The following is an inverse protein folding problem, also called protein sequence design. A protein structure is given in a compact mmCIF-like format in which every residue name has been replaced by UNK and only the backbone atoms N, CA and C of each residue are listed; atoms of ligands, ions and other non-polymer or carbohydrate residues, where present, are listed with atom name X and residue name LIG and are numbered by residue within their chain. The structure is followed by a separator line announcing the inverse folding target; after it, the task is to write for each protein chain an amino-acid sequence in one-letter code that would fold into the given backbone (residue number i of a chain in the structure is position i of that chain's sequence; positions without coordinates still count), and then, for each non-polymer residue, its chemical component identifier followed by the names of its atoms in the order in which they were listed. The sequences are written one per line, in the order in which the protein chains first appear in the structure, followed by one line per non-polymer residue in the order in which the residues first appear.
data_IF_470852098604
#
_entry.id   IF_470852098604
#
_cell.length_a   1.000
_cell.length_b   1.000
_cell.length_c   1.000
_cell.angle_alpha   90.00
_cell.angle_beta   90.00
_cell.angle_gamma   90.00
#
_symmetry.space_group_name_H-M   'P 1'
#
loop_
_entity.id
_entity.type
_entity.pdbx_description
1 polymer ?
#
# COMPACT_ATOMS: atom_id res chain seq x y z
N UNK A 1 -3.77 -11.08 -15.84
CA UNK A 1 -3.16 -11.26 -14.12
C UNK A 1 -2.63 -12.16 -13.76
N UNK A 2 -1.36 -12.45 -12.93
CA UNK A 2 -0.45 -13.65 -12.51
C UNK A 2 -1.06 -14.58 -11.35
N UNK A 3 -1.76 -15.74 -11.67
CA UNK A 3 -2.23 -16.18 -10.50
C UNK A 3 -1.07 -16.84 -9.37
N UNK A 4 -0.26 -17.37 -10.08
CA UNK A 4 1.06 -17.49 -9.01
C UNK A 4 0.85 -16.30 -7.78
N UNK A 5 1.16 -14.94 -7.92
CA UNK A 5 1.21 -14.02 -6.93
C UNK A 5 -0.29 -13.96 -6.73
N UNK A 6 -1.07 -14.23 -7.32
CA UNK A 6 -2.81 -13.95 -6.87
C UNK A 6 -2.83 -15.18 -5.55
N UNK A 7 -2.08 -16.36 -5.73
CA UNK A 7 -1.96 -17.66 -4.66
C UNK A 7 -1.68 -16.94 -3.10
N UNK A 8 -0.43 -16.01 -4.00
CA UNK A 8 0.43 -15.88 -2.06
C UNK A 8 -0.40 -14.95 -1.60
N UNK A 9 -1.12 -13.87 -2.38
CA UNK A 9 -2.10 -13.17 -1.67
C UNK A 9 -3.77 -14.09 -0.80
N UNK A 10 -3.92 -15.02 -1.46
CA UNK A 10 -4.81 -15.47 -1.05
C UNK A 10 -4.38 -16.83 0.14
N UNK A 11 -3.35 -16.96 0.23
CA UNK A 11 -2.23 -17.86 1.37
C UNK A 11 -2.25 -16.59 2.34
N UNK A 12 -1.60 -15.22 2.25
CA UNK A 12 -2.08 -14.52 3.47
C UNK A 12 -3.23 -13.98 3.64
N UNK A 13 -4.09 -13.80 2.81
CA UNK A 13 -5.59 -13.64 3.49
C UNK A 13 -6.27 -14.43 4.01
N UNK A 14 -6.25 -16.15 3.80
CA UNK A 14 -7.01 -16.97 4.09
C UNK A 14 -8.36 -16.89 3.52
N UNK A 15 -8.27 -16.25 2.41
CA UNK A 15 -9.85 -16.29 1.60
C UNK A 15 -9.55 -16.24 0.43
N UNK A 16 -10.76 -16.61 -0.30
CA UNK A 16 -11.14 -16.84 -1.66
C UNK A 16 -12.05 -16.72 -2.25
N UNK A 17 -12.36 -15.06 -3.14
CA UNK A 17 -13.82 -15.17 -3.57
C UNK A 17 -13.01 -15.56 -5.11
N UNK A 18 -14.42 -16.33 -5.59
CA UNK A 18 -14.82 -16.38 -6.56
C UNK A 18 -15.95 -15.80 -7.36
N UNK A 19 -15.86 -14.82 -8.29
CA UNK A 19 -17.18 -14.45 -8.38
C UNK A 19 -17.40 -14.33 -10.24
N UNK A 20 -18.40 -14.88 -10.65
CA UNK A 20 -19.10 -15.01 -11.79
C UNK A 20 -20.14 -13.75 -12.00
N UNK A 21 -19.58 -12.48 -13.23
CA UNK A 21 -20.48 -12.13 -13.29
C UNK A 21 -20.81 -11.79 -14.58
N UNK A 22 -21.59 -11.58 -15.11
CA UNK A 22 -22.65 -11.17 -16.14
C UNK A 22 -21.92 -10.30 -16.97
N UNK A 23 -21.53 -10.51 -18.05
CA UNK A 23 -21.05 -9.81 -19.29
C UNK A 23 -19.54 -9.22 -18.50
N UNK A 24 -18.99 -9.61 -17.83
CA UNK A 24 -17.40 -9.45 -17.29
C UNK A 24 -17.06 -10.61 -16.81
N UNK A 25 -16.95 -11.43 -17.12
CA UNK A 25 -16.30 -12.82 -16.45
C UNK A 25 -15.91 -13.14 -15.70
N UNK A 26 -14.92 -13.65 -14.79
CA UNK A 26 -14.68 -14.20 -13.73
C UNK A 26 -13.57 -13.14 -13.16
N UNK A 27 -13.87 -12.62 -11.77
CA UNK A 27 -13.00 -12.06 -10.88
C UNK A 27 -12.80 -13.35 -9.79
N UNK A 28 -11.48 -12.96 -9.36
CA UNK A 28 -11.54 -13.56 -8.07
C UNK A 28 -10.68 -12.35 -7.01
N UNK A 29 -11.14 -12.44 -6.10
CA UNK A 29 -11.27 -11.75 -4.83
C UNK A 29 -10.33 -12.28 -3.49
N UNK A 30 -9.85 -11.32 -2.57
CA UNK A 30 -9.42 -11.36 -1.58
C UNK A 30 -10.33 -10.37 -0.40
N UNK A 31 -9.65 -10.82 0.91
CA UNK A 31 -10.77 -9.33 1.55
C UNK A 31 -10.21 -8.23 1.57
N UNK A 32 -9.04 -8.11 0.35
CA UNK A 32 -8.16 -6.70 0.24
C UNK A 32 -8.53 -6.24 -1.25
N UNK A 33 -9.09 -7.11 -1.80
CA UNK A 33 -8.72 -6.66 -3.69
C UNK A 33 -9.60 -7.78 -4.49
N UNK A 34 -9.97 -7.30 -5.51
CA UNK A 34 -10.69 -8.40 -6.41
C UNK A 34 -9.82 -7.67 -7.51
N UNK A 35 -9.79 -8.84 -8.77
CA UNK A 35 -8.93 -8.85 -9.59
C UNK A 35 -9.82 -9.64 -10.83
N UNK A 36 -9.60 -8.76 -11.90
CA UNK A 36 -10.23 -9.50 -13.39
C UNK A 36 -9.62 -10.53 -13.88
N UNK A 37 -10.01 -11.79 -13.71
CA UNK A 37 -9.44 -12.98 -13.89
C UNK A 37 -9.64 -13.55 -16.05
N UNK A 38 -8.97 -12.64 -16.36
CA UNK A 38 -8.83 -12.88 -18.00
C UNK A 38 -7.94 -14.41 -18.36
N UNK A 39 -9.10 -14.99 -19.12
CA UNK A 39 -8.39 -16.38 -19.29
C UNK A 39 -8.78 -17.72 -18.24
N UNK A 40 -9.45 -17.82 -17.71
CA UNK A 40 -10.06 -18.25 -17.09
C UNK A 40 -11.97 -18.91 -17.48
N UNK A 41 -12.44 -19.83 -18.06
CA UNK A 41 -13.42 -19.97 -18.62
C UNK A 41 -14.55 -19.84 -17.19
N UNK A 42 -15.30 -19.42 -18.19
CA UNK A 42 -17.00 -19.40 -17.46
C UNK A 42 -17.18 -19.72 -16.40
N UNK A 43 -16.99 -21.38 -16.55
CA UNK A 43 -17.59 -22.38 -15.58
C UNK A 43 -17.14 -22.57 -14.64
N UNK A 44 -15.50 -22.04 -14.57
CA UNK A 44 -14.55 -22.30 -13.20
C UNK A 44 -15.16 -22.89 -11.85
N UNK A 45 -15.30 -23.57 -10.94
CA UNK A 45 -15.66 -23.26 -10.08
C UNK A 45 -14.66 -23.58 -9.11
N UNK A 46 -15.41 -23.85 -7.69
CA UNK A 46 -14.07 -23.73 -6.42
C UNK A 46 -13.19 -24.42 -6.13
N UNK A 47 -13.08 -25.76 -6.47
CA UNK A 47 -12.46 -26.67 -6.81
C UNK A 47 -11.36 -27.04 -7.95
N UNK A 48 -11.60 -26.17 -9.51
CA UNK A 48 -11.34 -26.18 -10.30
C UNK A 48 -9.86 -24.76 -10.37
N UNK A 49 -10.37 -23.99 -8.91
CA UNK A 49 -9.49 -22.43 -9.15
C UNK A 49 -8.57 -23.12 -7.89
N UNK A 50 -9.11 -23.85 -7.07
CA UNK A 50 -8.00 -24.45 -5.91
C UNK A 50 -6.93 -24.93 -6.72
N UNK A 51 -7.39 -25.81 -7.57
CA UNK A 51 -6.54 -26.77 -8.36
C UNK A 51 -5.40 -25.57 -9.72
N UNK A 52 -5.95 -25.31 -9.84
CA UNK A 52 -5.06 -24.08 -10.97
C UNK A 52 -4.51 -23.31 -9.88
N UNK A 53 -4.25 -22.89 -9.04
CA UNK A 53 -3.83 -22.09 -8.06
C UNK A 53 -2.36 -22.78 -7.07
N UNK A 54 -2.47 -24.15 -7.14
CA UNK A 54 -1.51 -24.89 -6.79
C UNK A 54 -1.51 -25.03 -5.27
N UNK A 55 -2.44 -24.82 -4.63
CA UNK A 55 -2.10 -24.79 -3.21
C UNK A 55 -1.88 -26.46 -2.75
N UNK A 56 -1.08 -26.44 -1.89
CA UNK A 56 -0.87 -27.75 -0.85
C UNK A 56 -2.16 -28.01 0.52
N UNK A 57 -2.40 -29.02 0.34
CA UNK A 57 -3.48 -29.58 0.87
C UNK A 57 -3.05 -28.69 2.62
N UNK A 58 -2.56 -28.31 3.20
CA UNK A 58 -2.07 -27.39 3.94
C UNK A 58 -2.52 -26.00 4.14
N UNK A 59 -2.45 -25.73 3.20
CA UNK A 59 -2.72 -24.30 2.58
C UNK A 59 -4.33 -24.73 2.04
N UNK A 60 -4.81 -25.38 1.59
CA UNK A 60 -6.50 -25.33 1.14
C UNK A 60 -7.32 -25.24 2.16
N UNK A 61 -6.63 -26.25 3.33
CA UNK A 61 -7.52 -26.29 4.51
C UNK A 61 -7.37 -24.61 5.61
N UNK A 62 -7.12 -23.86 5.47
CA UNK A 62 -7.01 -22.45 5.80
C UNK A 62 -7.42 -21.25 4.71
N UNK A 63 -8.34 -21.94 3.83
CA UNK A 63 -8.43 -20.97 3.07
C UNK A 63 -10.13 -21.46 2.84
N UNK A 64 -10.80 -20.31 2.99
CA UNK A 64 -12.15 -20.08 3.21
C UNK A 64 -12.69 -19.81 1.70
N UNK A 65 -12.77 -20.31 0.86
CA UNK A 65 -13.57 -20.37 -0.49
C UNK A 65 -15.46 -19.84 -0.22
N UNK A 66 -15.84 -18.82 -0.98
CA UNK A 66 -16.63 -18.32 -1.42
C UNK A 66 -16.95 -17.89 -3.11
N UNK A 67 -17.78 -18.89 -3.34
CA UNK A 67 -18.23 -18.92 -4.39
C UNK A 67 -19.29 -17.72 -4.49
N UNK A 68 -19.43 -16.69 -5.54
CA UNK A 68 -20.56 -15.90 -5.52
C UNK A 68 -21.34 -15.59 -7.27
N UNK A 69 -22.30 -15.48 -7.37
CA UNK A 69 -22.97 -15.03 -8.95
C UNK A 69 -23.29 -13.55 -8.59
N UNK A 70 -22.95 -12.70 -9.18
CA UNK A 70 -23.37 -11.33 -9.86
C UNK A 70 -24.00 -11.26 -10.99
N UNK A 71 -25.06 -10.20 -10.75
CA UNK A 71 -25.28 -9.48 -12.62
C UNK A 71 -24.51 -8.45 -12.88
N UNK A 72 -24.09 -7.69 -11.82
CA UNK A 72 -23.22 -6.63 -12.44
C UNK A 72 -22.21 -6.34 -11.60
N UNK A 73 -21.07 -6.06 -12.18
CA UNK A 73 -19.42 -5.91 -11.37
C UNK A 73 -19.95 -4.99 -9.92
N UNK A 74 -20.81 -4.04 -9.72
CA UNK A 74 -21.52 -3.36 -8.74
C UNK A 74 -21.75 -3.70 -7.86
N UNK A 75 -22.30 -5.42 -7.90
CA UNK A 75 -22.59 -6.26 -6.68
C UNK A 75 -22.06 -6.56 -5.73
N UNK A 76 -20.19 -6.50 -6.74
CA UNK A 76 -19.50 -6.96 -5.97
C UNK A 76 -18.59 -6.51 -4.90
N UNK A 77 -19.26 -6.35 -3.32
CA UNK A 77 -18.85 -5.40 -2.09
C UNK A 77 -18.81 -4.26 -1.92
N UNK A 78 -20.05 -3.83 -3.26
CA UNK A 78 -20.51 -2.49 -2.87
C UNK A 78 -18.90 -1.44 -3.65
N UNK A 79 -18.08 -2.09 -4.53
CA UNK A 79 -16.89 -1.17 -5.43
C UNK A 79 -17.75 -1.88 -6.55
N UNK A 80 -17.77 -0.53 -7.79
CA UNK A 80 -17.76 0.03 -8.41
C UNK A 80 -16.85 -0.67 -9.57
N UNK A 81 -16.39 -1.92 -10.08
CA UNK A 81 -15.72 -2.09 -11.02
C UNK A 81 -15.76 -2.48 -12.34
N UNK A 82 -16.98 -1.41 -12.96
CA UNK A 82 -17.40 -1.56 -14.12
C UNK A 82 -16.58 -0.97 -14.61
N UNK A 83 -16.34 -1.13 -16.45
CA UNK A 83 -15.79 -0.39 -17.12
C UNK A 83 -16.26 0.59 -17.77
N UNK A 84 -17.10 1.15 -17.13
CA UNK A 84 -18.16 2.58 -17.63
C UNK A 84 -17.35 3.68 -16.88
N UNK A 85 -16.85 4.81 -17.63
CA UNK A 85 -16.82 6.09 -16.97
C UNK A 85 -17.34 6.47 -15.25
N UNK A 86 -17.47 5.22 -14.18
CA UNK A 86 -17.67 6.20 -13.12
C UNK A 86 -16.98 7.75 -12.75
N UNK A 87 -17.22 8.70 -12.05
CA UNK A 87 -16.17 9.41 -11.70
C UNK A 87 -14.96 9.26 -11.10
N UNK A 88 -14.36 8.60 -11.96
CA UNK A 88 -12.87 8.64 -11.52
C UNK A 88 -12.04 9.44 -11.23
N UNK A 89 -11.66 9.74 -9.82
CA UNK A 89 -10.92 10.66 -9.46
C UNK A 89 -8.97 10.44 -9.85
N UNK A 90 -8.89 11.60 -10.46
CA UNK A 90 -7.31 10.98 -10.73
C UNK A 90 -6.59 10.84 -9.41
N UNK A 91 -5.48 9.66 -9.40
CA UNK A 91 -4.89 9.92 -8.53
C UNK A 91 -2.65 9.66 -8.89
N UNK A 92 -2.23 9.88 -8.44
CA UNK A 92 -0.91 10.35 -8.55
C UNK A 92 -0.17 9.51 -7.08
N UNK A 93 0.56 8.24 -7.35
CA UNK A 93 1.51 7.83 -6.45
C UNK A 93 2.55 9.08 -6.13
N UNK A 94 2.85 9.24 -4.60
CA UNK A 94 3.68 10.26 -4.69
C UNK A 94 4.85 9.23 -3.36
N UNK A 95 6.19 9.89 -3.17
CA UNK A 95 7.35 9.48 -2.54
C UNK A 95 6.98 9.43 -1.91
N UNK A 96 5.67 8.65 -0.49
CA UNK A 96 5.18 8.81 0.38
C UNK A 96 4.85 7.36 0.93
N UNK A 97 5.43 7.08 1.69
CA UNK A 97 4.98 5.21 2.45
C UNK A 97 5.09 5.55 3.54
N UNK A 98 4.03 4.78 4.53
CA UNK A 98 4.10 4.76 6.02
C UNK A 98 4.31 2.99 6.37
N UNK A 99 5.13 2.72 7.08
CA UNK A 99 5.34 1.23 7.88
C UNK A 99 4.75 1.80 9.58
N UNK A 100 3.52 0.65 9.44
CA UNK A 100 2.56 1.08 10.59
C UNK A 100 2.31 -0.37 11.19
N UNK A 101 2.74 -0.89 12.27
CA UNK A 101 2.55 -2.69 13.15
C UNK A 101 2.48 -3.49 12.02
N UNK A 102 3.94 -3.54 10.91
CA UNK A 102 3.73 -4.21 10.16
C UNK A 102 3.41 -4.11 8.70
N UNK A 103 2.29 -3.23 8.81
CA UNK A 103 1.75 -2.79 7.14
C UNK A 103 2.39 -1.75 6.20
N UNK A 104 3.03 -1.46 5.77
CA UNK A 104 3.37 -1.50 4.96
C UNK A 104 2.34 -0.37 3.22
N UNK A 105 2.49 0.54 3.13
CA UNK A 105 1.17 1.41 2.78
C UNK A 105 1.88 2.43 1.87
N UNK A 106 1.73 2.12 0.85
CA UNK A 106 1.86 3.37 -0.33
C UNK A 106 0.70 4.47 -0.21
N UNK A 107 1.07 5.79 -0.64
CA UNK A 107 0.19 6.85 -0.36
C UNK A 107 -0.02 7.36 -2.58
N UNK A 108 -1.57 7.58 -2.30
CA UNK A 108 -1.95 8.68 -3.56
C UNK A 108 -2.26 9.24 -3.22
N UNK A 109 -2.31 10.52 -3.51
CA UNK A 109 -2.80 12.04 -3.93
C UNK A 109 -3.81 12.07 -4.58
N UNK A 110 -4.89 12.29 -3.89
CA UNK A 110 -6.04 12.50 -5.44
C UNK A 110 -5.77 14.16 -5.60
N UNK A 111 -6.49 14.64 -7.08
CA UNK A 111 -6.71 15.41 -7.21
C UNK A 111 -7.66 16.73 -6.62
N UNK A 112 -8.68 16.29 -5.75
CA UNK A 112 -9.22 17.07 -4.69
C UNK A 112 -8.47 17.29 -3.42
N UNK A 113 -6.97 16.76 -3.30
CA UNK A 113 -6.10 16.41 -1.98
C UNK A 113 -6.25 15.99 -1.08
N UNK A 114 -6.89 14.90 -1.37
CA UNK A 114 -7.33 13.84 -0.04
C UNK A 114 -5.84 12.93 -0.69
N UNK A 115 -5.62 11.64 0.72
CA UNK A 115 -4.55 11.10 0.94
C UNK A 115 -5.30 9.49 0.81
N UNK A 116 -4.86 8.45 -0.50
CA UNK A 116 -5.86 7.07 -0.14
C UNK A 116 -3.94 6.19 0.00
N UNK A 117 -3.80 5.19 1.02
CA UNK A 117 -2.94 4.37 1.53
C UNK A 117 -3.08 3.04 0.89
N UNK A 118 -2.95 2.13 0.61
CA UNK A 118 -3.01 1.29 -0.51
C UNK A 118 -1.79 0.22 0.26
N UNK A 119 -1.99 -1.26 0.58
CA UNK A 119 -0.49 -2.29 0.35
C UNK A 119 -0.15 -2.33 -1.31
N UNK A 120 0.99 -1.99 -1.71
CA UNK A 120 1.34 -2.18 -3.20
C UNK A 120 1.57 -4.03 -3.38
N UNK A 121 1.87 -4.18 -2.42
CA UNK A 121 1.87 -6.06 -2.87
C UNK A 121 0.82 -6.33 -3.68
N UNK A 122 -0.64 -5.88 -3.20
CA UNK A 122 -1.83 -6.09 -3.64
C UNK A 122 -1.97 -6.09 -5.15
N UNK A 123 -0.90 -4.80 -5.84
CA UNK A 123 -0.55 -4.51 -7.30
C UNK A 123 0.07 -6.43 -7.96
N UNK A 124 0.98 -6.99 -7.01
CA UNK A 124 1.57 -7.90 -7.60
C UNK A 124 0.93 -9.04 -8.55
N UNK A 125 -0.56 -9.35 -8.45
CA UNK A 125 -0.54 -10.27 -9.48
C UNK A 125 -0.95 -9.14 -10.96
N UNK A 126 -1.28 -7.92 -10.75
CA UNK A 126 -1.09 -7.09 -12.20
C UNK A 126 0.12 -7.08 -12.90
N UNK A 127 1.43 -7.58 -12.56
CA UNK A 127 2.40 -7.05 -12.49
C UNK A 127 2.53 -7.47 -14.17
N UNK A 128 2.24 -8.01 -14.63
CA UNK A 128 2.40 -8.39 -16.23
C UNK A 128 1.87 -7.15 -16.86
N UNK A 129 0.73 -7.04 -16.29
CA UNK A 129 -0.50 -5.91 -16.96
C UNK A 129 0.20 -4.64 -16.98
N UNK A 130 0.91 -4.14 -16.20
CA UNK A 130 2.10 -2.96 -15.92
C UNK A 130 3.01 -2.91 -16.53
N UNK A 131 3.65 -4.27 -17.25
CA UNK A 131 4.81 -4.58 -17.85
C UNK A 131 4.59 -4.57 -19.38
N UNK A 132 3.28 -4.76 -19.92
CA UNK A 132 2.61 -4.62 -21.00
C UNK A 132 2.18 -4.00 -21.60
N UNK A 133 1.77 -3.16 -20.97
CA UNK A 133 0.84 -1.81 -21.32
C UNK A 133 1.06 -0.38 -21.02
N UNK A 134 0.89 0.21 -21.56
CA UNK A 134 1.65 1.83 -21.38
C UNK A 134 0.47 2.66 -20.94
N UNK A 135 -0.68 1.60 -21.18
CA UNK A 135 -2.11 2.61 -20.74
C UNK A 135 -2.81 2.63 -19.33
N UNK A 136 -1.99 1.97 -18.44
CA UNK A 136 -2.19 1.64 -16.80
C UNK A 136 -2.30 2.41 -16.19
N UNK A 137 -3.60 2.49 -15.64
CA UNK A 137 -3.88 3.73 -14.99
C UNK A 137 -4.04 3.08 -13.37
N UNK A 138 -3.83 4.14 -12.57
CA UNK A 138 -4.43 3.86 -10.96
C UNK A 138 -5.17 5.63 -11.11
N UNK A 139 -6.63 5.03 -10.36
CA UNK A 139 -7.42 5.89 -9.94
C UNK A 139 -7.98 5.58 -8.94
N UNK A 140 -8.83 6.58 -8.35
CA UNK A 140 -9.99 5.92 -6.99
C UNK A 140 -10.90 6.54 -6.95
N UNK A 141 -11.93 5.76 -6.21
CA UNK A 141 -13.15 5.67 -6.74
C UNK A 141 -13.98 5.43 -5.32
N UNK A 142 -15.20 6.17 -5.11
CA UNK A 142 -16.00 6.34 -4.13
C UNK A 142 -16.91 5.44 -3.68
N UNK A 143 -17.37 3.99 -2.90
CA UNK A 143 -18.26 3.68 -2.64
C UNK A 143 -19.68 4.56 -2.16
N UNK A 144 -20.61 3.94 -1.90
CA UNK A 144 -21.84 4.56 -1.59
C UNK A 144 -21.55 4.90 -0.28
N UNK A 145 -21.11 4.45 0.82
CA UNK A 145 -20.92 4.89 1.74
C UNK A 145 -19.80 5.75 2.22
N UNK A 146 -19.25 6.73 0.84
CA UNK A 146 -18.27 7.64 0.96
C UNK A 146 -16.83 7.04 1.40
N UNK A 147 -16.85 5.84 1.58
CA UNK A 147 -15.45 5.28 1.07
C UNK A 147 -14.01 5.02 -0.08
N UNK A 148 -13.16 5.70 -0.20
CA UNK A 148 -12.42 5.68 -1.45
C UNK A 148 -11.74 4.22 -1.73
N UNK A 149 -11.64 3.94 -2.59
CA UNK A 149 -10.93 2.20 -2.97
C UNK A 149 -10.23 2.67 -4.19
N UNK A 150 -9.07 2.13 -4.41
CA UNK A 150 -8.15 2.10 -5.48
C UNK A 150 -8.38 0.66 -6.43
N UNK A 151 -8.54 2.06 -7.95
CA UNK A 151 -8.89 0.93 -9.10
C UNK A 151 -7.90 1.06 -10.17
N UNK A 152 -7.54 -0.16 -10.88
CA UNK A 152 -6.41 -0.21 -11.99
C UNK A 152 -7.26 -0.70 -13.20
N UNK A 153 -7.03 0.28 -14.08
CA UNK A 153 -7.36 0.41 -15.53
C UNK A 153 -6.20 0.23 -16.06
N UNK A 154 -7.24 -0.34 -17.47
CA UNK A 154 -5.95 -0.40 -19.08
C UNK A 154 -7.09 -0.15 -19.65
N UNK A 155 -6.40 0.75 -20.40
CA UNK A 155 -6.96 1.78 -20.98
C UNK A 155 -8.60 1.81 -20.73
N UNK A 156 -9.57 1.05 -21.35
CA UNK A 156 -11.18 1.44 -20.83
C UNK A 156 -11.20 0.37 -19.85
N UNK A 157 -10.62 -1.15 -20.11
CA UNK A 157 -10.92 -2.03 -19.07
C UNK A 157 -10.82 -1.60 -17.45
N UNK A 158 -11.21 -2.40 -16.90
CA UNK A 158 -11.04 -2.48 -15.26
C UNK A 158 -10.32 -3.68 -14.62
N UNK A 159 -9.22 -3.77 -14.17
CA UNK A 159 -8.50 -4.99 -14.18
C UNK A 159 -8.32 -5.34 -12.30
N UNK A 160 -8.56 -4.40 -11.64
CA UNK A 160 -8.62 -4.52 -10.42
C UNK A 160 -9.53 -3.42 -9.73
N UNK A 161 -9.74 -3.20 -8.22
CA UNK A 161 -10.60 -3.20 -7.42
C UNK A 161 -9.48 -3.05 -5.98
N UNK A 162 -8.64 -1.98 -5.17
CA UNK A 162 -8.25 -3.00 -4.41
C UNK A 162 -8.33 -1.67 -3.00
N UNK A 163 -8.70 -2.44 -1.70
CA UNK A 163 -9.08 -1.98 -0.49
C UNK A 163 -7.99 -0.83 0.13
N UNK A 164 -8.25 0.22 0.64
CA UNK A 164 -7.30 1.12 1.19
C UNK A 164 -6.75 0.66 2.07
N UNK A 165 -5.62 0.67 2.69
CA UNK A 165 -5.47 0.94 4.50
C UNK A 165 -5.69 1.90 4.66
N UNK A 166 -5.69 1.45 5.95
CA UNK A 166 -6.21 2.77 7.01
C UNK A 166 -5.05 2.94 8.07
N UNK A 167 -3.94 3.96 7.63
CA UNK A 167 -3.21 3.89 8.57
C UNK A 167 -3.29 5.20 9.32
N UNK A 168 -3.64 6.31 8.62
CA UNK A 168 -4.01 6.97 9.69
C UNK A 168 -5.35 7.24 10.57
N UNK A 169 -5.17 6.55 12.24
CA UNK A 169 -5.89 6.72 13.08
C UNK A 169 -5.39 7.07 14.12
N UNK A 170 -6.55 7.47 15.22
CA UNK A 170 -5.86 8.03 16.63
C UNK A 170 -4.70 7.78 17.45
N UNK A 171 -4.62 6.51 17.59
CA UNK A 171 -3.37 5.84 17.35
C UNK A 171 -2.52 5.92 16.62
N UNK A 172 -1.95 6.09 15.37
CA UNK A 172 -0.78 6.06 15.00
C UNK A 172 -0.79 7.46 14.83
N UNK A 173 -1.29 8.89 14.83
CA UNK A 173 -1.40 10.31 15.21
C UNK A 173 -0.98 10.31 16.54
N UNK A 174 -0.89 9.67 17.86
CA UNK A 174 -0.31 9.27 18.57
C UNK A 174 0.56 8.87 18.55
N UNK A 175 1.26 8.10 18.28
CA UNK A 175 2.70 7.25 18.20
C UNK A 175 3.68 8.18 17.00
N UNK A 176 3.40 9.14 16.47
CA UNK A 176 4.07 9.84 15.52
C UNK A 176 3.68 11.24 16.27
N UNK A 177 2.77 11.58 17.51
CA UNK A 177 3.63 13.03 17.94
C UNK A 177 4.53 12.90 19.01
N UNK A 178 4.67 11.33 19.46
CA UNK A 178 5.34 10.93 20.81
C UNK A 178 6.64 10.83 19.82
N UNK A 179 6.78 9.99 18.99
CA UNK A 179 8.11 10.42 18.18
C UNK A 179 8.53 11.55 17.73
N UNK A 180 8.32 12.58 17.03
CA UNK A 180 8.23 13.80 16.95
C UNK A 180 8.84 14.65 17.93
N UNK A 181 8.26 14.62 19.30
CA UNK A 181 9.09 15.06 20.59
C UNK A 181 9.97 14.20 21.04
N UNK A 182 10.29 13.09 21.02
CA UNK A 182 11.87 12.60 21.06
C UNK A 182 12.79 13.17 20.09
N UNK A 183 12.59 13.21 18.63
CA UNK A 183 13.26 13.53 17.79
C UNK A 183 13.32 15.31 17.86
N UNK A 184 12.89 15.39 18.91
CA UNK A 184 12.86 16.85 18.78
C UNK A 184 13.95 17.62 20.58
N UNK A 185 13.72 16.12 21.42
CA UNK A 185 14.28 16.50 22.37
C UNK A 185 15.83 16.05 22.29
N UNK A 186 16.17 14.90 21.49
CA UNK A 186 17.21 14.36 21.12
C UNK A 186 18.07 15.36 20.36
N UNK A 187 17.58 16.28 19.19
CA UNK A 187 18.28 17.02 18.49
C UNK A 187 18.86 18.25 19.26
N UNK A 188 17.98 18.74 20.35
CA UNK A 188 18.06 19.64 21.25
C UNK A 188 19.44 19.27 22.24
N UNK A 189 19.73 18.20 22.46
CA UNK A 189 20.29 17.34 23.37
C UNK A 189 21.86 17.30 23.05
N UNK A 190 21.98 17.05 21.32
CA UNK A 190 23.12 16.85 20.69
C UNK A 190 23.68 18.16 20.13
N UNK A 191 23.38 19.49 20.09
CA UNK A 191 23.05 20.70 19.73
C UNK A 191 24.03 21.07 21.11
N UNK A 192 23.25 21.10 22.43
CA UNK A 192 23.82 21.61 23.35
C UNK A 192 25.19 20.44 23.55
N UNK A 193 25.23 19.55 23.36
CA UNK A 193 26.73 18.39 23.53
C UNK A 193 28.02 19.34 22.41
N UNK A 194 27.27 19.55 21.22
CA UNK A 194 28.24 20.34 20.10
C UNK A 194 29.19 21.76 20.63
N UNK A 195 27.64 22.53 21.16
CA UNK A 195 27.97 23.64 21.90
C UNK A 195 29.02 23.55 22.97
N UNK A 196 28.81 22.91 23.74
CA UNK A 196 30.11 22.57 25.17
C UNK A 196 31.45 22.20 24.78
N UNK A 197 31.54 21.12 23.67
CA UNK A 197 32.06 20.57 23.07
C UNK A 197 33.41 21.89 22.43
N UNK A 198 32.61 22.43 21.29
CA UNK A 198 33.34 23.76 20.91
C UNK A 198 33.36 24.63 22.07
N UNK A 199 32.86 24.94 23.39
CA UNK A 199 33.35 25.78 23.86
C UNK A 199 34.98 24.99 25.12
N UNK A 200 34.53 23.89 25.24
CA UNK A 200 36.03 23.42 25.86
C UNK A 200 37.34 23.56 24.97
N UNK A 201 37.15 23.37 23.45
CA UNK A 201 38.30 23.09 22.65
C UNK A 201 38.77 24.93 22.77
N UNK A 202 37.67 25.50 22.56
CA UNK A 202 38.27 27.03 22.40
C UNK A 202 38.73 27.58 23.38
N UNK A 203 38.21 27.42 24.61
CA UNK A 203 39.48 27.20 25.70
C UNK A 203 40.79 26.90 26.06
N UNK A 204 40.91 25.29 25.67
CA UNK A 204 42.12 24.66 25.55
C UNK A 204 43.17 25.77 24.41
N UNK A 205 42.48 26.10 23.55
CA UNK A 205 43.63 26.81 22.39
C UNK A 205 43.80 28.34 23.05
N UNK A 206 43.26 29.02 23.63
CA UNK A 206 43.31 30.11 24.55
C UNK A 206 44.12 29.93 25.54
N UNK A 207 44.57 28.77 26.37
CA UNK A 207 45.52 28.11 27.50
C UNK A 207 46.64 27.64 26.70
N UNK A 208 46.77 27.14 25.43
CA UNK A 208 47.82 26.64 24.59
C UNK A 208 48.63 28.03 23.93
N UNK A 209 47.35 29.00 23.65
CA UNK A 209 48.31 30.15 23.29
C UNK A 209 49.03 30.81 24.45
N UNK A 210 49.02 31.43 25.50
CA UNK A 210 49.05 31.83 26.48
C UNK A 210 50.73 31.34 27.35
N UNK A 211 50.70 29.75 27.18
CA UNK A 211 51.36 28.85 27.52
C UNK A 211 53.02 29.06 26.67
N UNK A 212 52.31 29.48 25.15
CA UNK A 212 53.55 29.73 24.32
C UNK A 212 54.28 30.91 23.93
N UNK A 213 53.71 31.98 24.94
CA UNK A 213 53.73 33.76 24.81
C UNK A 213 54.46 34.00 25.58
N UNK A 214 54.66 33.07 27.15
CA UNK A 214 55.09 33.11 28.04
C UNK A 214 56.51 32.74 27.92
N UNK A 215 56.78 31.45 27.60
CA UNK A 215 58.12 31.11 26.85
C UNK A 215 59.17 31.65 26.14
N UNK A 216 58.45 33.09 25.24
CA UNK A 216 59.33 33.84 24.53
C UNK A 216 60.64 34.94 25.23
N UNK A 217 60.30 34.99 26.81
CA UNK A 217 61.02 36.28 26.87
C UNK A 217 61.84 35.66 28.27
N UNK A 218 62.77 34.40 28.28
CA UNK A 218 63.77 34.76 28.66
C UNK A 218 64.94 34.10 27.77
#
# INVERSE_FOLDING_TARGET
MKLSKYAKLVKQSGSLYLCHVEDSGVWLGTRWGFYKANGLPETVDSDTIMTILDFDSKAAEKIVVQERDFETVHDMFGMDLSDDPAPDIEAKKIEVAAVYKGTFATALLCNDGELVFYDEAQLSPLADVFKESDYVQTVVRVDPAGRRYVVIRNGFDTEAGIMPVKIVSKEFLGDLSDFQARCTEQYFREESRAAALAAVQAAEAETGEQATMEGMDE
#
